data_IF_499906212851
#
_entry.id   IF_499906212851
#
_cell.length_a   1.000
_cell.length_b   1.000
_cell.length_c   1.000
_cell.angle_alpha   90.00
_cell.angle_beta   90.00
_cell.angle_gamma   90.00
#
_symmetry.space_group_name_H-M   'P 1'
#
loop_
_entity.id
_entity.type
_entity.pdbx_description
1 polymer ?
#
# COMPACT_ATOMS: atom_id res chain seq x y z
N UNK A 1 -3.57 17.67 5.32
CA UNK A 1 -4.86 16.51 4.82
C UNK A 1 -5.75 16.59 3.63
N UNK A 2 -5.73 17.79 2.75
CA UNK A 2 -6.17 17.55 1.58
C UNK A 2 -5.77 16.87 0.51
N UNK A 3 -4.35 17.02 0.47
CA UNK A 3 -3.55 16.29 -0.38
C UNK A 3 -3.73 14.72 -0.06
N UNK A 4 -4.11 14.02 1.35
CA UNK A 4 -4.06 12.85 1.68
C UNK A 4 -5.70 12.29 0.69
N UNK A 5 -6.51 12.92 1.07
CA UNK A 5 -8.13 12.71 0.68
C UNK A 5 -7.62 12.43 -1.17
N UNK A 6 -7.19 13.43 -1.45
CA UNK A 6 -6.87 13.83 -2.66
C UNK A 6 -5.92 12.47 -3.66
N UNK A 7 -5.23 11.93 -2.66
CA UNK A 7 -4.16 10.49 -3.09
C UNK A 7 -5.32 9.34 -3.24
N UNK A 8 -6.12 9.48 -1.80
CA UNK A 8 -7.20 7.95 -1.46
C UNK A 8 -8.11 8.18 -2.43
N UNK A 9 -8.45 9.23 -2.80
CA UNK A 9 -9.55 9.24 -4.18
C UNK A 9 -9.17 8.66 -5.44
N UNK A 10 -8.19 8.75 -6.09
CA UNK A 10 -7.85 8.13 -7.06
C UNK A 10 -7.49 6.43 -6.98
N UNK A 11 -8.06 5.86 -6.02
CA UNK A 11 -8.20 4.51 -5.69
C UNK A 11 -6.97 3.33 -5.64
N UNK A 12 -7.11 2.54 -6.66
CA UNK A 12 -6.02 1.48 -6.66
C UNK A 12 -4.93 2.02 -8.08
N UNK A 13 -4.40 3.10 -7.41
CA UNK A 13 -3.66 3.54 -8.46
C UNK A 13 -1.56 2.71 -8.11
N UNK A 14 -0.73 2.63 -9.08
CA UNK A 14 0.57 2.39 -9.10
C UNK A 14 1.01 3.20 -7.85
N UNK A 15 2.12 2.79 -7.07
CA UNK A 15 3.34 3.88 -6.35
C UNK A 15 4.50 3.99 -6.96
N UNK A 16 4.62 2.86 -7.94
CA UNK A 16 6.35 3.25 -9.17
C UNK A 16 7.10 2.28 -8.08
N UNK A 17 6.65 1.35 -7.62
CA UNK A 17 7.32 0.44 -6.77
C UNK A 17 6.59 -1.39 -7.46
N UNK A 18 7.85 -2.25 -7.13
CA UNK A 18 6.92 -3.76 -6.95
C UNK A 18 7.92 -4.54 -5.99
N UNK A 19 6.86 -5.53 -5.26
CA UNK A 19 7.08 -6.46 -4.62
C UNK A 19 8.57 -7.20 -4.80
N UNK A 20 8.99 -8.67 -3.99
CA UNK A 20 9.83 -9.11 -4.17
C UNK A 20 9.76 -9.74 -5.74
N UNK A 21 8.21 -10.33 -5.73
CA UNK A 21 7.85 -11.12 -7.33
C UNK A 21 8.05 -10.44 -8.26
N UNK A 22 8.03 -9.13 -8.07
CA UNK A 22 8.10 -8.22 -9.64
C UNK A 22 6.57 -7.88 -9.93
N UNK A 23 5.45 -7.78 -8.75
CA UNK A 23 4.26 -6.96 -8.81
C UNK A 23 4.05 -5.99 -8.64
N UNK A 24 3.67 -5.33 -9.37
CA UNK A 24 3.67 -4.17 -9.19
C UNK A 24 2.49 -3.50 -8.26
N UNK A 25 2.95 -3.03 -7.33
CA UNK A 25 2.41 -2.51 -5.79
C UNK A 25 1.51 -1.33 -6.56
N UNK A 26 -0.06 -1.20 -5.70
CA UNK A 26 -0.44 -0.32 -5.60
C UNK A 26 -1.04 -0.10 -4.60
N UNK A 27 -1.69 1.56 -4.17
CA UNK A 27 -2.70 1.64 -3.08
C UNK A 27 -3.84 0.82 -3.08
N UNK A 28 -3.58 0.44 -1.68
CA UNK A 28 -4.40 -0.68 -1.28
C UNK A 28 -4.84 -1.53 -1.71
N UNK A 29 -3.02 -2.05 -1.52
CA UNK A 29 -2.29 -3.38 -1.42
C UNK A 29 -2.34 -4.12 -0.34
N UNK A 30 -3.01 -5.11 -0.04
CA UNK A 30 -2.21 -5.69 1.24
C UNK A 30 -0.95 -6.66 1.04
N UNK A 31 -0.04 -6.01 1.66
CA UNK A 31 1.35 -7.25 1.13
C UNK A 31 2.06 -7.97 2.73
N UNK A 32 2.56 -8.70 2.57
CA UNK A 32 3.05 -9.35 3.69
C UNK A 32 4.18 -9.40 3.67
N UNK A 33 5.02 -9.32 4.93
CA UNK A 33 6.64 -8.71 5.25
C UNK A 33 6.84 -8.89 6.62
N UNK A 34 7.99 -9.85 6.81
CA UNK A 34 8.35 -10.23 7.94
C UNK A 34 7.18 -10.84 8.68
N UNK A 35 6.34 -11.94 8.14
CA UNK A 35 4.81 -12.23 8.81
C UNK A 35 3.78 -11.75 9.11
N UNK A 36 4.04 -10.25 9.08
CA UNK A 36 2.73 -9.39 9.36
C UNK A 36 2.26 -8.76 7.83
N UNK A 37 1.22 -8.01 8.02
CA UNK A 37 0.45 -7.73 7.00
C UNK A 37 0.31 -6.46 7.12
N UNK A 38 0.40 -5.52 5.86
CA UNK A 38 0.32 -4.30 5.56
C UNK A 38 -0.73 -3.62 4.83
N UNK A 39 -1.18 -2.81 5.24
CA UNK A 39 -1.87 -1.96 3.74
C UNK A 39 -0.75 -0.80 3.33
N UNK A 40 -0.92 -0.98 2.02
CA UNK A 40 -0.16 0.35 1.11
C UNK A 40 -1.09 1.59 1.18
N UNK A 41 -0.41 2.18 1.39
CA UNK A 41 -1.28 3.48 1.75
C UNK A 41 -0.32 5.03 1.63
N UNK A 42 -0.63 6.14 1.30
CA UNK A 42 -0.37 7.46 1.36
C UNK A 42 0.13 7.87 2.39
N UNK A 43 1.54 8.36 3.39
CA UNK A 43 1.37 8.76 4.72
C UNK A 43 1.65 10.38 4.76
N UNK A 44 0.63 10.91 5.31
CA UNK A 44 0.38 12.31 5.07
C UNK A 44 1.91 13.28 5.63
N UNK A 45 1.96 12.86 6.76
CA UNK A 45 3.90 13.21 7.03
C UNK A 45 5.14 13.10 6.59
N UNK A 46 4.99 11.66 5.90
CA UNK A 46 5.94 11.65 5.30
C UNK A 46 6.03 11.68 3.65
N UNK A 47 5.35 11.92 3.03
CA UNK A 47 4.70 12.26 1.63
C UNK A 47 5.32 11.55 1.04
N UNK A 48 5.12 10.03 1.24
CA UNK A 48 5.58 8.92 0.47
C UNK A 48 4.49 7.36 0.86
N UNK A 49 4.79 6.66 -0.48
CA UNK A 49 3.45 5.72 0.61
C UNK A 49 4.11 5.05 1.17
N UNK A 50 3.62 3.72 2.13
CA UNK A 50 4.05 2.93 3.16
C UNK A 50 3.13 1.63 3.37
N UNK A 51 3.85 1.05 3.70
CA UNK A 51 2.94 -0.31 3.99
C UNK A 51 2.37 0.08 5.46
N UNK A 52 1.22 0.15 5.94
CA UNK A 52 0.60 0.83 6.98
C UNK A 52 0.24 -0.81 7.94
N UNK A 53 0.46 -0.47 9.48
CA UNK A 53 0.24 -1.70 10.48
C UNK A 53 -1.20 -1.33 10.76
N UNK A 54 -1.65 -2.59 11.39
CA UNK A 54 -2.82 -2.27 12.35
C UNK A 54 -2.34 -1.81 14.10
N UNK A 55 -1.37 -1.60 14.20
CA UNK A 55 -0.78 -1.27 15.23
C UNK A 55 -0.06 0.21 15.41
N UNK A 56 -0.45 0.83 14.15
CA UNK A 56 0.23 2.29 14.37
C UNK A 56 1.92 2.05 13.56
N UNK A 57 2.11 0.94 13.41
CA UNK A 57 3.61 1.38 12.84
C UNK A 57 3.38 1.10 11.58
N UNK A 58 4.50 0.92 10.52
CA UNK A 58 4.37 1.12 9.18
C UNK A 58 6.17 0.70 8.96
N UNK A 59 6.18 -0.02 7.67
CA UNK A 59 7.52 -0.11 6.59
C UNK A 59 7.22 0.98 5.89
N UNK A 60 9.03 1.31 5.40
CA UNK A 60 8.81 2.14 4.32
C UNK A 60 9.13 1.95 3.10
N UNK A 61 8.69 2.61 1.84
CA UNK A 61 8.59 2.61 0.65
C UNK A 61 9.69 1.91 0.26
N UNK A 62 10.82 2.09 0.52
CA UNK A 62 12.22 0.77 0.50
C UNK A 62 11.73 -0.50 0.74
N UNK A 63 11.19 -0.94 2.38
CA UNK A 63 10.90 -2.03 2.85
C UNK A 63 9.91 -2.69 2.07
N UNK A 64 8.89 -1.97 1.57
CA UNK A 64 7.29 -2.32 0.25
C UNK A 64 8.40 -3.54 -0.78
N UNK A 65 9.46 -3.28 -1.12
CA UNK A 65 10.32 -4.35 -2.01
C UNK A 65 10.27 -5.37 -1.83
N UNK A 66 10.55 -5.94 -0.33
CA UNK A 66 10.80 -7.04 0.49
C UNK A 66 9.41 -7.90 0.87
N UNK A 67 8.29 -7.15 0.23
CA UNK A 67 7.00 -7.95 0.43
C UNK A 67 6.39 -8.39 -0.51
N UNK A 68 5.51 -9.57 -0.33
CA UNK A 68 4.49 -9.57 -1.39
C UNK A 68 3.50 -9.57 -1.14
N UNK A 69 3.07 -9.49 -2.64
CA UNK A 69 1.46 -8.43 -2.72
C UNK A 69 0.45 -10.12 -2.56
N UNK A 70 -0.61 -9.63 -1.74
CA UNK A 70 -1.88 -10.71 -1.54
C UNK A 70 -2.68 -10.52 -2.10
N UNK A 71 -3.20 -9.10 -2.14
CA UNK A 71 -4.87 -8.87 -3.04
C UNK A 71 -4.95 -7.11 -2.51
N UNK A 72 -5.45 -6.80 -3.82
CA UNK A 72 -6.34 -5.32 -3.46
C UNK A 72 -7.26 -5.47 -3.19
N UNK A 73 -7.27 -4.53 -2.01
CA UNK A 73 -8.69 -4.34 -1.53
C UNK A 73 -9.85 -3.51 -1.85
N UNK A 74 -9.36 -2.72 -3.07
CA UNK A 74 -10.79 -1.92 -3.91
C UNK A 74 -10.56 -2.83 -5.42
N UNK A 75 -9.94 -4.02 -5.28
CA UNK A 75 -10.65 -4.66 -6.34
C UNK A 75 -12.13 -5.65 -5.97
N UNK A 76 -11.90 -5.64 -4.41
CA UNK A 76 -13.35 -6.65 -4.44
C UNK A 76 -14.78 -5.93 -4.65
N UNK A 77 -14.25 -4.39 -4.67
CA UNK A 77 -15.57 -3.20 -4.84
C UNK A 77 -16.27 -3.45 -6.49
N UNK A 78 -15.95 -4.02 -7.32
CA UNK A 78 -16.60 -4.16 -8.29
C UNK A 78 -17.50 -5.76 -8.96
N UNK A 79 -17.96 -6.64 -7.84
CA UNK A 79 -18.73 -7.45 -7.72
C UNK A 79 -20.40 -7.29 -7.14
N UNK A 80 -20.81 -6.24 -7.90
CA UNK A 80 -22.07 -6.10 -7.85
C UNK A 80 -22.63 -5.95 -9.63
#
# INVERSE_FOLDING_TARGET
MKAFQEVLMQGAISIGQFDQKGVQLRQFDLVQYQQETYLVIWHPMHHEFVGSHESGDWISYTELRQSVYLKNLKELQYQE
#
